data_IF_195732475845
#
_entry.id   IF_195732475845
#
_cell.length_a   1.000
_cell.length_b   1.000
_cell.length_c   1.000
_cell.angle_alpha   90.00
_cell.angle_beta   90.00
_cell.angle_gamma   90.00
#
_symmetry.space_group_name_H-M   'P 1'
#
loop_
_entity.id
_entity.type
_entity.pdbx_description
1 polymer ?
#
# COMPACT_ATOMS: atom_id res chain seq x y z
N UNK A 1 0.91 -1.02 -56.14
CA UNK A 1 0.82 0.43 -55.54
C UNK A 1 -0.28 0.57 -54.90
N UNK A 2 -1.65 -0.01 -54.70
CA UNK A 2 -2.79 0.01 -54.05
C UNK A 2 -2.78 -0.36 -53.04
N UNK A 3 -1.99 -1.41 -52.81
CA UNK A 3 -1.62 -1.84 -51.02
C UNK A 3 -0.75 -1.05 -50.66
N UNK A 4 0.43 -0.32 -50.51
CA UNK A 4 0.48 0.45 -50.20
C UNK A 4 0.02 1.39 -50.13
N UNK A 5 -0.65 2.01 -50.92
CA UNK A 5 -1.78 3.61 -50.28
C UNK A 5 -2.88 3.25 -49.46
N UNK A 6 -3.67 2.05 -49.48
CA UNK A 6 -4.24 1.42 -48.31
C UNK A 6 -3.79 2.09 -47.36
N UNK A 7 -2.62 1.27 -47.24
CA UNK A 7 -1.93 1.18 -45.68
C UNK A 7 -1.20 2.89 -45.64
N UNK A 8 -1.31 3.17 -45.99
CA UNK A 8 -0.43 4.75 -45.57
C UNK A 8 -2.07 5.74 -45.22
N UNK A 9 -3.08 5.23 -46.39
CA UNK A 9 -4.33 6.49 -45.87
C UNK A 9 -5.22 5.59 -44.39
N UNK A 10 -4.21 4.11 -44.15
CA UNK A 10 -4.90 3.51 -42.38
C UNK A 10 -4.29 4.57 -41.44
N UNK A 11 -2.57 4.27 -41.82
CA UNK A 11 -1.89 5.09 -41.07
C UNK A 11 -2.26 6.91 -41.07
N UNK A 12 -2.66 7.50 -41.56
CA UNK A 12 -3.63 8.78 -41.56
C UNK A 12 -4.54 8.72 -41.03
N UNK A 13 -5.51 7.54 -40.99
CA UNK A 13 -6.85 7.92 -40.20
C UNK A 13 -6.14 7.48 -38.59
N UNK A 14 -5.42 6.62 -38.90
CA UNK A 14 -5.16 6.02 -37.07
C UNK A 14 -3.97 7.70 -36.44
N UNK A 15 -3.12 8.21 -37.20
CA UNK A 15 -3.12 9.56 -36.71
C UNK A 15 -3.84 10.92 -36.65
N UNK A 16 -5.12 10.93 -36.99
CA UNK A 16 -5.75 12.17 -37.17
C UNK A 16 -6.58 11.85 -35.79
N UNK A 17 -7.00 10.38 -35.73
CA UNK A 17 -7.81 9.64 -34.53
C UNK A 17 -7.14 9.07 -33.38
N UNK A 18 -6.04 9.39 -33.29
CA UNK A 18 -4.80 9.17 -32.39
C UNK A 18 -5.46 9.43 -30.70
N UNK A 19 -5.99 10.54 -30.73
CA UNK A 19 -6.40 10.64 -29.03
C UNK A 19 -7.71 9.94 -28.77
N UNK A 20 -8.47 10.29 -29.89
CA UNK A 20 -9.99 9.36 -29.31
C UNK A 20 -9.62 7.81 -29.24
N UNK A 21 -8.59 7.14 -29.95
CA UNK A 21 -8.52 5.74 -30.02
C UNK A 21 -7.56 5.57 -29.03
N UNK A 22 -6.61 6.06 -28.46
CA UNK A 22 -5.59 6.46 -27.11
C UNK A 22 -6.37 6.23 -26.20
N UNK A 23 -7.26 7.15 -25.99
CA UNK A 23 -8.78 7.47 -24.58
C UNK A 23 -9.15 6.11 -24.35
N UNK A 24 -9.62 5.48 -25.67
CA UNK A 24 -9.90 4.28 -25.69
C UNK A 24 -9.50 2.96 -25.16
N UNK A 25 -8.75 3.01 -25.69
CA UNK A 25 -7.51 2.05 -24.96
C UNK A 25 -7.31 2.05 -23.20
N UNK A 26 -6.59 3.70 -23.43
CA UNK A 26 -6.54 3.67 -21.74
C UNK A 26 -7.65 3.60 -20.61
N UNK A 27 -8.40 4.09 -20.99
CA UNK A 27 -9.70 4.62 -19.89
C UNK A 27 -10.76 3.77 -20.16
N UNK A 28 -11.07 3.38 -21.26
CA UNK A 28 -12.47 2.63 -21.85
C UNK A 28 -12.34 1.19 -21.93
N UNK A 29 -11.23 0.25 -21.78
CA UNK A 29 -11.17 -0.96 -22.02
C UNK A 29 -11.25 -1.08 -23.52
N UNK A 30 -10.80 -0.26 -24.81
CA UNK A 30 -10.93 -0.75 -26.09
C UNK A 30 -12.05 -0.33 -26.82
N UNK A 31 -13.22 0.54 -25.80
CA UNK A 31 -14.52 0.79 -26.41
C UNK A 31 -14.59 2.68 -26.86
N UNK A 32 -14.76 2.24 -28.11
CA UNK A 32 -15.27 3.81 -28.31
C UNK A 32 -16.97 4.48 -28.48
N UNK A 33 -17.17 5.55 -27.54
CA UNK A 33 -18.44 5.58 -27.40
C UNK A 33 -19.43 5.57 -28.79
N UNK A 34 -19.78 5.75 -29.38
CA UNK A 34 -21.29 5.81 -30.31
C UNK A 34 -21.55 7.24 -29.78
N UNK A 35 -21.07 8.42 -29.87
CA UNK A 35 -21.74 9.64 -29.96
C UNK A 35 -21.93 10.25 -31.77
N UNK A 36 -22.50 11.16 -31.70
CA UNK A 36 -23.06 12.10 -32.66
C UNK A 36 -22.16 12.49 -33.67
N UNK A 37 -20.81 13.16 -32.85
CA UNK A 37 -19.90 13.83 -32.75
C UNK A 37 -18.52 12.80 -33.67
N UNK A 38 -18.68 11.49 -33.14
CA UNK A 38 -17.85 10.36 -33.70
C UNK A 38 -18.34 9.30 -34.63
N UNK A 39 -19.35 10.05 -35.30
CA UNK A 39 -19.58 8.90 -36.64
C UNK A 39 -18.93 8.95 -37.55
N UNK A 40 -18.17 9.98 -38.29
CA UNK A 40 -17.30 10.46 -39.16
C UNK A 40 -15.97 9.55 -39.00
N UNK A 41 -15.52 9.32 -37.65
CA UNK A 41 -14.24 8.87 -37.26
C UNK A 41 -14.41 7.32 -36.92
N UNK A 42 -15.99 6.72 -37.04
CA UNK A 42 -15.97 5.85 -36.71
C UNK A 42 -15.94 5.17 -37.90
N UNK A 43 -16.99 5.77 -38.87
CA UNK A 43 -17.13 4.91 -40.28
C UNK A 43 -15.90 5.12 -41.13
N UNK A 44 -14.84 5.60 -40.73
CA UNK A 44 -13.35 5.88 -41.52
C UNK A 44 -12.20 4.73 -40.75
N UNK A 45 -12.75 4.92 -39.52
CA UNK A 45 -11.67 3.63 -39.04
C UNK A 45 -12.35 2.14 -38.88
N UNK A 46 -13.36 2.02 -39.51
CA UNK A 46 -14.86 0.86 -39.81
C UNK A 46 -13.81 0.61 -41.15
N UNK A 47 -14.22 1.41 -41.97
CA UNK A 47 -13.73 1.47 -43.90
C UNK A 47 -12.31 1.14 -43.67
N UNK A 48 -11.17 1.59 -42.61
CA UNK A 48 -9.98 0.76 -42.78
C UNK A 48 -9.59 -0.42 -41.47
N UNK A 49 -10.70 -1.14 -41.77
CA UNK A 49 -11.10 -2.42 -40.48
C UNK A 49 -10.33 -2.05 -39.22
N UNK A 50 -10.23 -1.16 -38.25
CA UNK A 50 -9.30 -0.97 -37.40
C UNK A 50 -10.18 -0.93 -36.25
N UNK A 51 -11.65 -1.08 -36.55
CA UNK A 51 -12.36 -0.99 -35.52
C UNK A 51 -13.26 -2.53 -36.04
N UNK A 52 -14.18 -2.77 -35.23
CA UNK A 52 -14.81 -4.15 -35.21
C UNK A 52 -16.28 -3.83 -34.45
N UNK A 53 -17.78 -4.37 -35.36
CA UNK A 53 -18.63 -4.19 -34.68
C UNK A 53 -19.31 -5.71 -34.27
N UNK A 54 -19.75 -6.43 -33.41
CA UNK A 54 -20.83 -7.61 -33.78
C UNK A 54 -22.07 -7.11 -34.34
N UNK A 55 -22.11 -7.87 -35.69
CA UNK A 55 -23.63 -7.28 -36.37
C UNK A 55 -24.40 -8.57 -35.84
N UNK A 56 -25.23 -7.81 -35.02
CA UNK A 56 -26.32 -8.29 -34.60
C UNK A 56 -27.07 -7.83 -33.37
N UNK A 57 -26.38 -7.14 -32.53
CA UNK A 57 -27.11 -5.82 -31.28
C UNK A 57 -27.32 -4.57 -31.62
N UNK A 58 -27.90 -3.85 -31.49
CA UNK A 58 -28.21 -2.56 -32.04
C UNK A 58 -27.53 -1.85 -31.20
N UNK A 59 -27.09 -1.63 -29.89
CA UNK A 59 -26.49 -1.06 -28.95
C UNK A 59 -25.14 -1.34 -28.30
N UNK A 60 -24.25 -1.76 -28.79
CA UNK A 60 -22.69 -1.86 -28.63
C UNK A 60 -21.57 -1.07 -28.94
N UNK A 61 -20.96 -0.30 -28.11
CA UNK A 61 -20.39 0.46 -28.68
C UNK A 61 -19.06 -0.24 -29.58
N UNK A 62 -18.37 0.04 -30.25
CA UNK A 62 -17.16 -0.32 -31.96
C UNK A 62 -16.07 -0.84 -30.80
N UNK A 63 -15.96 -1.80 -30.62
CA UNK A 63 -14.40 -2.25 -30.22
C UNK A 63 -13.14 -1.64 -31.11
N UNK A 64 -12.18 -1.90 -30.73
CA UNK A 64 -10.72 -1.69 -31.37
C UNK A 64 -10.21 -3.51 -31.47
N UNK A 65 -9.54 -3.76 -32.98
CA UNK A 65 -9.56 -4.61 -33.51
C UNK A 65 -7.79 -5.11 -32.88
N UNK A 66 -8.38 -6.33 -32.17
CA UNK A 66 -6.99 -7.17 -31.56
C UNK A 66 -6.12 -6.97 -32.03
N UNK A 67 -5.66 -6.56 -33.86
CA UNK A 67 -4.03 -6.12 -34.37
C UNK A 67 -3.64 -5.00 -34.13
N UNK A 68 -4.87 -3.59 -34.06
CA UNK A 68 -4.68 -2.91 -33.26
C UNK A 68 -4.10 -2.43 -32.12
N UNK A 69 -5.02 -3.19 -31.35
CA UNK A 69 -4.35 -3.11 -29.84
C UNK A 69 -2.86 -3.76 -29.79
N UNK A 70 -3.12 -4.81 -30.20
CA UNK A 70 -1.45 -5.07 -29.96
C UNK A 70 -0.37 -4.31 -30.74
N UNK A 71 -0.74 -3.40 -32.00
CA UNK A 71 0.31 -2.47 -31.98
C UNK A 71 0.25 -0.95 -31.02
N UNK A 72 -0.93 -0.94 -30.75
CA UNK A 72 -0.69 0.31 -29.24
C UNK A 72 -0.53 -0.25 -28.09
N UNK A 73 -0.53 -1.63 -27.81
CA UNK A 73 0.13 -2.37 -26.29
C UNK A 73 1.91 -1.90 -26.86
N UNK A 74 2.54 -2.44 -27.89
CA UNK A 74 3.97 -2.31 -28.51
C UNK A 74 3.92 -1.06 -28.41
N UNK A 75 3.73 0.12 -29.12
CA UNK A 75 4.05 1.61 -29.17
C UNK A 75 4.19 2.09 -27.64
N UNK A 76 2.32 1.68 -26.70
CA UNK A 76 2.42 3.35 -25.49
C UNK A 76 3.57 2.28 -24.40
N UNK A 77 4.35 1.13 -24.73
CA UNK A 77 5.58 0.65 -23.59
C UNK A 77 5.18 -0.25 -23.04
N UNK A 78 3.38 -0.18 -22.87
CA UNK A 78 3.02 -1.33 -22.17
C UNK A 78 3.29 -2.81 -22.52
N UNK A 79 3.70 -3.45 -23.62
CA UNK A 79 4.36 -4.72 -24.38
C UNK A 79 5.57 -4.46 -23.22
N UNK A 80 6.49 -3.08 -23.85
CA UNK A 80 8.12 -3.48 -22.75
C UNK A 80 7.78 -3.71 -21.77
N UNK A 81 6.94 -3.04 -20.70
CA UNK A 81 6.57 -3.44 -19.39
C UNK A 81 6.22 -4.76 -19.16
N UNK A 82 5.54 -5.52 -19.94
CA UNK A 82 4.95 -6.76 -19.30
C UNK A 82 6.18 -7.98 -19.84
N UNK A 83 7.05 -7.24 -20.72
CA UNK A 83 8.23 -8.45 -21.28
C UNK A 83 9.42 -7.69 -20.82
N UNK A 84 9.68 -6.58 -19.99
CA UNK A 84 10.88 -6.03 -19.62
C UNK A 84 11.67 -6.97 -18.98
N UNK A 85 11.10 -8.23 -17.66
CA UNK A 85 12.05 -9.13 -17.49
C UNK A 85 12.22 -10.23 -18.61
N UNK A 86 11.38 -10.94 -19.40
CA UNK A 86 12.30 -11.34 -20.77
C UNK A 86 13.39 -10.72 -21.54
N UNK A 87 12.86 -9.48 -21.55
CA UNK A 87 13.92 -8.63 -22.47
C UNK A 87 15.01 -8.10 -21.32
N UNK A 88 15.13 -7.94 -20.36
CA UNK A 88 16.89 -8.17 -19.82
C UNK A 88 17.18 -9.28 -19.55
N UNK A 89 16.66 -10.19 -19.19
CA UNK A 89 17.27 -11.31 -19.53
C UNK A 89 18.19 -12.03 -21.26
N UNK A 90 16.73 -11.92 -22.27
CA UNK A 90 17.65 -11.71 -23.17
C UNK A 90 19.27 -10.74 -23.43
N UNK A 91 18.67 -9.76 -23.46
CA UNK A 91 19.91 -8.42 -23.79
C UNK A 91 20.86 -9.18 -22.94
N UNK A 92 20.88 -9.61 -21.36
CA UNK A 92 21.84 -10.68 -20.90
C UNK A 92 22.13 -11.59 -21.36
N UNK A 93 22.10 -12.70 -22.39
CA UNK A 93 22.46 -13.51 -22.52
C UNK A 93 23.24 -12.88 -23.31
N UNK A 94 22.76 -11.96 -24.58
CA UNK A 94 23.31 -11.42 -25.54
C UNK A 94 24.73 -11.06 -25.51
N UNK A 95 24.72 -10.27 -23.86
CA UNK A 95 25.92 -9.52 -23.68
C UNK A 95 27.02 -11.01 -22.78
N UNK A 96 26.18 -11.67 -22.48
CA UNK A 96 27.39 -12.90 -22.05
C UNK A 96 27.90 -13.37 -23.65
N UNK A 97 27.16 -13.63 -24.51
CA UNK A 97 28.05 -13.80 -26.24
C UNK A 97 29.26 -12.56 -26.62
N UNK A 98 28.74 -11.46 -26.09
CA UNK A 98 29.90 -10.21 -27.00
C UNK A 98 30.82 -10.24 -25.97
N UNK A 99 31.04 -10.60 -24.20
CA UNK A 99 31.87 -10.68 -23.74
C UNK A 99 32.99 -12.08 -24.03
N UNK A 100 32.16 -13.00 -24.79
CA UNK A 100 33.15 -14.11 -25.40
C UNK A 100 33.97 -14.11 -26.35
N UNK A 101 32.87 -13.25 -27.54
CA UNK A 101 33.72 -12.74 -28.78
C UNK A 101 34.51 -11.77 -28.38
N UNK A 102 34.79 -10.78 -27.45
CA UNK A 102 35.32 -9.83 -27.04
C UNK A 102 36.63 -10.20 -26.58
N UNK A 103 36.43 -12.05 -25.65
CA UNK A 103 37.95 -12.28 -24.82
C UNK A 103 38.74 -12.86 -26.45
N UNK A 104 37.96 -13.66 -27.62
CA UNK A 104 38.58 -14.30 -28.43
C UNK A 104 39.05 -13.43 -28.95
N UNK A 105 38.61 -12.31 -29.37
CA UNK A 105 38.99 -10.83 -30.30
C UNK A 105 40.24 -10.42 -29.92
N UNK A 106 40.45 -10.18 -28.43
CA UNK A 106 41.56 -10.16 -27.57
C UNK A 106 42.93 -10.63 -27.55
N UNK A 107 42.81 -12.28 -27.47
CA UNK A 107 43.30 -13.07 -27.70
C UNK A 107 44.21 -13.28 -29.13
N UNK A 108 43.36 -12.94 -30.41
CA UNK A 108 43.95 -12.92 -31.72
C UNK A 108 44.51 -11.32 -32.17
N UNK A 109 44.57 -10.20 -30.99
CA UNK A 109 44.47 -9.32 -31.32
C UNK A 109 44.07 -8.39 -32.43
N UNK A 110 43.42 -8.89 -32.53
CA UNK A 110 42.18 -8.30 -34.05
C UNK A 110 41.12 -6.41 -33.37
N UNK A 111 42.52 -5.32 -33.62
CA UNK A 111 42.09 -4.06 -33.01
C UNK A 111 41.23 -3.53 -32.98
N UNK A 112 40.47 -3.56 -34.56
CA UNK A 112 39.34 -3.35 -35.19
C UNK A 112 37.91 -4.05 -34.79
N UNK A 113 38.05 -5.05 -34.59
CA UNK A 113 36.94 -5.70 -34.22
C UNK A 113 36.77 -5.25 -32.67
N UNK A 114 38.02 -5.48 -32.00
CA UNK A 114 37.72 -5.26 -30.24
C UNK A 114 37.03 -4.00 -30.09
N UNK A 115 37.64 -2.98 -31.05
CA UNK A 115 36.72 -1.06 -31.16
C UNK A 115 35.06 -1.62 -31.54
N UNK A 116 34.86 -2.06 -32.42
CA UNK A 116 33.06 -2.51 -32.47
C UNK A 116 33.05 -3.30 -31.23
N UNK A 117 33.37 -3.97 -31.12
CA UNK A 117 32.72 -5.30 -29.47
C UNK A 117 32.66 -4.11 -28.57
N UNK A 118 33.22 -2.94 -28.29
CA UNK A 118 33.14 -2.35 -26.73
C UNK A 118 32.20 -1.65 -27.31
N UNK A 119 31.65 -0.98 -28.50
CA UNK A 119 31.17 -0.10 -28.80
C UNK A 119 29.45 -0.87 -29.05
N UNK A 120 29.31 -2.52 -29.19
CA UNK A 120 28.41 -2.98 -29.14
C UNK A 120 28.20 -3.48 -27.49
N UNK A 121 28.76 -3.47 -26.58
CA UNK A 121 28.93 -4.05 -25.27
C UNK A 121 28.71 -2.76 -24.42
N UNK A 122 29.07 -1.39 -24.67
CA UNK A 122 28.28 -0.24 -24.30
C UNK A 122 27.04 0.07 -24.48
N UNK A 123 26.67 0.05 -25.66
CA UNK A 123 24.89 0.07 -26.10
C UNK A 123 24.06 -0.90 -25.21
N UNK A 124 24.35 -2.45 -25.62
CA UNK A 124 23.84 -3.63 -25.34
C UNK A 124 23.62 -3.27 -23.38
N UNK A 125 24.47 -2.70 -22.67
CA UNK A 125 24.82 -2.41 -21.43
C UNK A 125 23.37 -0.96 -20.90
N UNK A 126 23.92 0.15 -22.14
CA UNK A 126 23.32 1.34 -22.04
C UNK A 126 21.38 0.45 -21.90
N UNK A 127 20.87 -0.15 -22.78
CA UNK A 127 19.90 -0.47 -23.36
C UNK A 127 19.14 -1.60 -21.56
N UNK A 128 20.86 -2.27 -21.29
CA UNK A 128 19.88 -3.23 -19.82
C UNK A 128 19.59 -2.00 -19.00
N UNK A 129 20.19 -0.74 -18.59
CA UNK A 129 19.96 0.07 -17.53
C UNK A 129 19.16 0.64 -18.01
N UNK A 130 18.44 0.70 -19.21
CA UNK A 130 17.14 1.57 -19.79
C UNK A 130 16.12 0.97 -19.21
N UNK A 131 15.71 -0.53 -19.51
CA UNK A 131 15.04 -0.86 -19.09
C UNK A 131 14.87 -1.70 -18.54
N UNK A 132 15.99 -1.83 -17.08
CA UNK A 132 15.67 -2.05 -15.55
C UNK A 132 15.11 -1.06 -14.82
N UNK A 133 15.05 0.18 -15.24
CA UNK A 133 14.54 1.74 -14.95
C UNK A 133 13.61 1.95 -15.71
N UNK A 134 13.25 2.04 -16.81
CA UNK A 134 11.43 1.51 -17.41
C UNK A 134 10.95 0.73 -16.25
N UNK A 135 11.20 -0.69 -16.24
CA UNK A 135 10.53 -1.51 -16.07
C UNK A 135 10.46 -1.44 -14.07
N UNK A 136 11.06 -0.28 -13.36
CA UNK A 136 11.38 -0.33 -12.02
C UNK A 136 10.01 1.02 -11.83
N UNK A 137 10.57 2.25 -12.82
CA UNK A 137 9.62 3.41 -12.52
C UNK A 137 8.27 2.35 -13.40
N UNK A 138 7.46 1.90 -14.05
CA UNK A 138 6.70 1.48 -14.58
C UNK A 138 5.54 0.62 -13.39
N UNK A 139 6.16 0.00 -12.54
CA UNK A 139 5.75 -0.35 -10.73
C UNK A 139 5.51 0.69 -9.92
N UNK A 140 6.04 1.56 -9.97
CA UNK A 140 6.06 2.90 -9.20
C UNK A 140 4.76 3.59 -9.95
N UNK A 141 5.12 3.93 -11.09
CA UNK A 141 3.20 4.61 -11.80
C UNK A 141 2.18 3.46 -11.75
N UNK A 142 2.64 2.26 -11.80
CA UNK A 142 1.12 1.79 -11.45
C UNK A 142 0.76 1.66 -10.09
N UNK A 143 1.73 1.91 -9.22
CA UNK A 143 1.51 2.31 -7.78
C UNK A 143 0.28 3.92 -7.93
N UNK A 144 0.86 4.47 -8.45
CA UNK A 144 0.27 6.35 -8.11
C UNK A 144 -0.96 6.11 -8.77
N UNK A 145 -1.07 5.63 -10.16
CA UNK A 145 -2.28 4.67 -10.68
C UNK A 145 -3.51 4.09 -10.25
N UNK A 146 -3.27 3.70 -9.08
CA UNK A 146 -3.97 2.81 -8.53
C UNK A 146 -4.97 1.60 -9.23
N UNK A 147 -4.55 1.26 -10.30
CA UNK A 147 -5.94 0.78 -10.80
C UNK A 147 -6.45 1.32 -11.49
N UNK A 148 -6.62 2.72 -11.90
CA UNK A 148 -8.29 3.38 -12.17
C UNK A 148 -9.12 2.90 -13.35
N UNK A 149 -8.47 2.28 -14.20
CA UNK A 149 -9.16 1.75 -15.29
C UNK A 149 -9.54 0.47 -15.21
N UNK A 150 -9.44 -0.28 -13.59
CA UNK A 150 -9.99 -1.55 -13.37
C UNK A 150 -10.97 -1.02 -12.42
N UNK A 151 -12.21 -0.68 -13.11
CA UNK A 151 -13.68 -0.66 -11.83
C UNK A 151 -14.00 -1.62 -11.18
N UNK A 152 -13.51 -3.13 -11.54
CA UNK A 152 -14.11 -4.32 -10.62
C UNK A 152 -13.19 -4.36 -9.54
N UNK A 153 -13.40 -4.01 -8.36
CA UNK A 153 -12.54 -4.79 -6.99
C UNK A 153 -11.96 -5.79 -7.16
N UNK A 154 -12.53 -7.46 -8.06
CA UNK A 154 -11.89 -8.33 -8.06
C UNK A 154 -10.56 -8.38 -9.11
N UNK A 155 -10.89 -7.65 -10.12
CA UNK A 155 -10.07 -7.83 -11.11
C UNK A 155 -8.83 -6.83 -11.00
N UNK A 156 -8.98 -6.10 -10.02
CA UNK A 156 -8.16 -4.85 -9.69
C UNK A 156 -7.22 -6.04 -8.79
N UNK A 157 -7.75 -7.03 -7.92
CA UNK A 157 -7.12 -8.08 -6.87
C UNK A 157 -6.07 -8.94 -7.63
N UNK A 158 -6.76 -8.95 -8.64
CA UNK A 158 -6.15 -10.14 -9.86
C UNK A 158 -4.74 -9.98 -10.73
N UNK A 159 -4.71 -8.36 -10.85
CA UNK A 159 -4.05 -7.52 -11.66
C UNK A 159 -3.21 -7.36 -10.53
N UNK A 160 -3.03 -6.91 -9.55
CA UNK A 160 -2.25 -6.67 -8.38
C UNK A 160 -1.43 -8.05 -8.30
N UNK A 161 -2.25 -8.76 -8.31
CA UNK A 161 -1.52 -10.04 -8.04
C UNK A 161 -0.35 -11.08 -9.01
N UNK A 162 -0.77 -10.55 -10.23
CA UNK A 162 -0.22 -10.33 -11.78
C UNK A 162 1.25 -9.60 -11.67
N UNK A 163 0.71 -8.21 -11.24
CA UNK A 163 2.18 -7.07 -10.99
C UNK A 163 2.96 -7.55 -10.15
N UNK A 164 2.58 -7.85 -8.78
CA UNK A 164 3.63 -8.61 -7.57
C UNK A 164 4.52 -10.02 -8.30
N UNK A 165 3.78 -10.52 -8.83
CA UNK A 165 4.69 -11.92 -9.83
C UNK A 165 6.00 -11.39 -10.39
N UNK A 166 5.27 -10.18 -11.59
CA UNK A 166 6.05 -9.96 -12.53
C UNK A 166 7.23 -9.33 -11.69
N UNK A 167 7.03 -8.01 -10.60
CA UNK A 167 7.86 -7.70 -9.90
C UNK A 167 8.92 -8.59 -9.13
N UNK A 168 8.63 -10.17 -8.71
CA UNK A 168 8.79 -11.15 -8.01
C UNK A 168 10.18 -11.69 -9.31
N UNK A 169 9.77 -11.88 -10.24
CA UNK A 169 10.66 -12.77 -11.16
C UNK A 169 11.88 -11.29 -11.59
N UNK A 170 11.45 -10.28 -11.82
CA UNK A 170 12.26 -9.21 -11.66
C UNK A 170 13.74 -9.34 -10.94
N UNK A 171 13.25 -9.24 -9.56
CA UNK A 171 13.89 -9.54 -8.56
C UNK A 171 14.78 -10.72 -8.04
N UNK A 172 14.00 -11.65 -9.17
CA UNK A 172 14.95 -13.17 -8.91
C UNK A 172 16.02 -12.76 -10.02
N UNK A 173 15.80 -12.29 -11.07
CA UNK A 173 16.80 -11.61 -12.14
C UNK A 173 17.84 -10.89 -11.53
N UNK A 174 17.34 -10.16 -10.89
CA UNK A 174 18.25 -9.12 -10.45
C UNK A 174 19.40 -10.30 -9.50
N UNK A 175 18.57 -11.40 -8.55
CA UNK A 175 19.60 -11.99 -7.68
C UNK A 175 20.15 -13.26 -8.83
N UNK A 176 19.88 -13.49 -10.02
CA UNK A 176 20.56 -14.41 -10.80
C UNK A 176 21.76 -13.50 -10.97
N UNK A 177 21.95 -12.42 -10.74
CA UNK A 177 23.38 -11.70 -11.13
C UNK A 177 24.39 -11.58 -9.91
N UNK A 178 25.22 -12.36 -10.70
CA UNK A 178 26.08 -12.38 -9.66
C UNK A 178 27.66 -11.67 -9.66
N UNK A 179 27.77 -10.47 -9.24
CA UNK A 179 29.37 -9.83 -9.48
C UNK A 179 30.38 -9.86 -9.27
N UNK A 180 30.25 -11.13 -8.89
CA UNK A 180 31.98 -12.07 -8.66
C UNK A 180 32.29 -12.78 -9.89
N UNK A 181 31.57 -13.34 -10.90
CA UNK A 181 31.25 -13.70 -12.26
C UNK A 181 31.63 -12.89 -13.03
N UNK A 182 30.68 -11.86 -12.82
CA UNK A 182 31.29 -10.65 -13.50
C UNK A 182 32.43 -9.81 -13.59
N UNK A 183 32.81 -9.91 -12.45
CA UNK A 183 34.18 -9.78 -11.89
C UNK A 183 35.35 -10.65 -12.53
N UNK A 184 35.05 -11.99 -12.21
CA UNK A 184 35.89 -12.72 -13.28
C UNK A 184 36.09 -12.97 -14.73
N UNK A 185 34.78 -12.56 -15.46
CA UNK A 185 34.94 -12.37 -16.92
C UNK A 185 35.48 -11.16 -16.62
N UNK A 186 35.87 -9.55 -16.45
CA UNK A 186 36.28 -8.67 -16.36
C UNK A 186 37.66 -8.36 -16.52
N UNK A 187 38.07 -9.72 -15.68
CA UNK A 187 39.23 -10.36 -16.10
C UNK A 187 40.47 -8.71 -15.29
N UNK A 188 41.42 -8.27 -16.24
CA UNK A 188 42.23 -7.41 -15.64
C UNK A 188 42.04 -6.09 -16.54
N UNK A 189 40.80 -6.06 -17.60
CA UNK A 189 41.07 -5.24 -18.61
C UNK A 189 40.21 -3.79 -17.75
N UNK A 190 40.42 -2.43 -17.90
CA UNK A 190 40.35 -1.40 -17.28
C UNK A 190 38.80 -1.22 -18.35
N UNK A 191 38.86 -1.35 -19.17
CA UNK A 191 37.02 -0.64 -19.55
C UNK A 191 36.29 -2.04 -19.44
N UNK A 192 36.08 -3.02 -18.98
CA UNK A 192 35.19 -4.03 -18.74
C UNK A 192 35.06 -4.15 -17.35
N UNK A 193 36.24 -3.64 -16.41
CA UNK A 193 36.43 -3.52 -14.96
C UNK A 193 35.39 -2.11 -14.67
N UNK A 194 35.27 -0.84 -15.23
CA UNK A 194 34.74 0.20 -15.00
C UNK A 194 33.59 0.15 -15.67
N UNK A 195 33.41 -0.59 -16.35
CA UNK A 195 31.65 -0.62 -17.10
C UNK A 195 30.68 -2.16 -15.93
N UNK A 196 31.27 -2.97 -15.43
CA UNK A 196 31.23 -4.00 -14.73
C UNK A 196 31.04 -4.21 -13.61
N UNK A 197 31.77 -3.33 -12.54
CA UNK A 197 32.16 -2.86 -11.35
C UNK A 197 31.57 -1.39 -10.87
N UNK A 198 31.44 -0.49 -12.12
CA UNK A 198 31.02 0.89 -11.65
C UNK A 198 29.45 1.32 -12.12
N UNK A 199 29.35 0.98 -13.29
CA UNK A 199 28.33 1.51 -13.54
C UNK A 199 26.44 0.49 -13.62
N UNK A 200 27.15 -1.00 -13.91
CA UNK A 200 25.67 -2.45 -13.54
C UNK A 200 25.49 -2.46 -12.18
N UNK A 201 26.29 -2.62 -11.44
CA UNK A 201 25.96 -2.18 -9.81
C UNK A 201 25.16 -1.36 -8.87
N UNK A 202 25.85 -0.27 -9.75
CA UNK A 202 24.96 1.41 -9.06
C UNK A 202 23.52 1.24 -9.75
N UNK A 203 23.26 1.07 -11.05
CA UNK A 203 22.32 0.56 -11.82
C UNK A 203 21.00 -0.64 -11.05
N UNK A 204 21.78 -1.75 -10.85
CA UNK A 204 21.50 -3.22 -10.34
C UNK A 204 20.77 -2.56 -9.01
N UNK A 205 21.43 -1.66 -7.94
CA UNK A 205 21.31 -1.17 -6.38
C UNK A 205 20.49 -0.31 -6.52
N UNK A 206 20.43 0.64 -7.40
CA UNK A 206 18.72 1.63 -7.99
C UNK A 206 17.93 0.78 -8.10
N UNK A 207 17.84 -0.17 -9.10
CA UNK A 207 17.00 -0.65 -9.51
C UNK A 207 16.19 -1.48 -8.30
N UNK A 208 17.36 -2.45 -7.28
CA UNK A 208 16.71 -3.16 -6.15
C UNK A 208 16.24 -2.05 -5.49
N UNK A 209 16.10 -1.16 -5.11
CA UNK A 209 15.60 -0.32 -3.83
C UNK A 209 14.26 0.36 -4.47
N UNK A 210 14.47 0.60 -5.55
CA UNK A 210 12.97 0.86 -6.12
C UNK A 210 12.08 -0.19 -6.61
N UNK A 211 12.26 -1.23 -6.84
CA UNK A 211 11.27 -2.39 -6.74
C UNK A 211 10.65 -2.70 -4.99
N UNK A 212 11.48 -2.93 -4.40
CA UNK A 212 11.68 -3.33 -3.48
C UNK A 212 10.69 -2.59 -2.49
N UNK A 213 10.55 -1.17 -2.57
CA UNK A 213 9.71 -0.49 -2.00
C UNK A 213 8.24 -0.57 -2.78
N UNK A 214 8.05 -0.59 -3.93
CA UNK A 214 7.24 -0.44 -4.99
C UNK A 214 6.41 -2.30 -4.64
N UNK A 215 7.33 -3.40 -4.76
CA UNK A 215 6.88 -4.73 -3.63
C UNK A 215 5.97 -4.65 -2.33
N UNK A 216 6.53 -3.75 -1.66
CA UNK A 216 5.75 -3.43 -0.08
C UNK A 216 4.55 -2.62 -0.68
N UNK A 217 4.68 -1.74 -1.29
CA UNK A 217 3.18 -0.89 -1.44
C UNK A 217 2.25 -1.80 -2.21
N UNK A 218 2.76 -2.84 -3.21
CA UNK A 218 1.76 -3.96 -4.26
C UNK A 218 1.21 -4.65 -3.02
N UNK A 219 1.65 -5.37 -1.70
CA UNK A 219 1.53 -5.88 -0.55
C UNK A 219 0.43 -5.54 0.37
N UNK A 220 1.19 -4.10 0.51
CA UNK A 220 0.20 -3.45 1.96
C UNK A 220 -1.28 -3.24 0.89
N UNK A 221 -1.12 -2.75 -0.50
CA UNK A 221 -2.30 -2.42 -1.35
C UNK A 221 -3.57 -3.65 -1.29
N UNK A 222 -2.95 -4.55 -1.77
CA UNK A 222 -3.42 -6.36 -1.67
C UNK A 222 -4.14 -6.41 -0.72
N UNK A 223 -3.39 -5.79 0.64
CA UNK A 223 -4.17 -6.57 1.84
C UNK A 223 -5.85 -5.94 2.18
N UNK A 224 -5.21 -4.51 1.84
CA UNK A 224 -6.36 -3.70 1.73
C UNK A 224 -7.76 -4.52 1.02
N UNK A 225 -7.29 -3.91 0.02
CA UNK A 225 -8.50 -4.27 -1.14
C UNK A 225 -8.87 -6.02 -0.72
N UNK A 226 -8.26 -7.06 -0.34
CA UNK A 226 -8.59 -8.39 0.32
C UNK A 226 -10.01 -7.86 1.35
N UNK A 227 -9.54 -6.84 2.24
CA UNK A 227 -10.32 -6.62 3.46
C UNK A 227 -11.65 -5.70 2.31
N UNK A 228 -11.68 -4.76 1.59
CA UNK A 228 -12.63 -4.23 1.26
C UNK A 228 -13.09 -5.43 0.37
N UNK A 229 -13.04 -6.08 -0.62
CA UNK A 229 -13.40 -7.16 -0.96
C UNK A 229 -14.30 -8.31 0.38
N UNK A 230 -13.55 -8.67 1.33
CA UNK A 230 -14.37 -9.44 2.38
C UNK A 230 -15.76 -8.61 3.17
N UNK A 231 -15.40 -6.90 3.29
CA UNK A 231 -16.50 -6.55 3.73
C UNK A 231 -17.86 -6.24 2.97
N UNK A 232 -17.13 -6.40 1.55
CA UNK A 232 -18.14 -5.32 0.75
C UNK A 232 -18.90 -7.16 0.47
N UNK A 233 -18.19 -8.42 0.49
CA UNK A 233 -19.13 -10.10 0.49
C UNK A 233 -19.91 -9.37 1.79
N UNK A 234 -19.45 -9.09 3.00
CA UNK A 234 -20.41 -9.36 3.82
C UNK A 234 -21.77 -8.81 4.19
N UNK A 235 -21.63 -7.67 3.65
CA UNK A 235 -22.56 -6.59 3.04
C UNK A 235 -23.86 -7.05 2.10
N UNK A 236 -23.07 -7.11 0.92
CA UNK A 236 -23.67 -8.27 0.14
C UNK A 236 -24.32 -9.00 0.36
N UNK A 237 -23.90 -10.27 1.29
CA UNK A 237 -24.56 -11.16 2.13
C UNK A 237 -25.67 -10.92 3.09
N UNK A 238 -25.34 -9.69 4.02
CA UNK A 238 -26.66 -9.16 4.61
C UNK A 238 -27.52 -8.64 3.97
N UNK A 239 -27.49 -7.95 2.84
CA UNK A 239 -28.64 -7.63 1.94
C UNK A 239 -29.65 -8.74 1.53
N UNK A 240 -28.58 -9.88 0.85
CA UNK A 240 -29.33 -10.73 0.36
C UNK A 240 -30.02 -11.41 1.37
N UNK A 241 -29.68 -11.63 2.74
CA UNK A 241 -29.95 -12.29 3.94
C UNK A 241 -31.59 -11.66 4.19
N UNK A 242 -31.60 -10.10 4.05
CA UNK A 242 -32.70 -9.08 4.15
C UNK A 242 -34.04 -8.90 3.31
N UNK A 243 -33.26 -9.63 1.89
CA UNK A 243 -33.86 -9.95 1.05
C UNK A 243 -35.20 -10.66 0.62
N UNK A 244 -34.13 -11.83 1.27
CA UNK A 244 -34.78 -12.95 1.37
C UNK A 244 -35.81 -13.35 2.47
N UNK A 245 -35.95 -13.00 3.56
CA UNK A 245 -36.26 -12.67 4.75
C UNK A 245 -36.75 -11.06 5.39
N UNK A 246 -38.30 -10.72 4.80
CA UNK A 246 -38.55 -9.28 5.21
C UNK A 246 -39.32 -9.58 6.37
N UNK A 247 -38.80 -9.21 6.91
CA UNK A 247 -39.29 -8.91 8.52
C UNK A 247 -38.09 -10.05 9.81
N UNK A 248 -36.90 -10.00 9.64
CA UNK A 248 -36.08 -10.76 10.09
C UNK A 248 -35.66 -9.28 10.81
N UNK A 249 -35.80 -10.10 12.45
CA UNK A 249 -35.17 -8.83 13.63
C UNK A 249 -34.04 -9.79 14.11
N UNK A 250 -32.83 -9.26 14.32
CA UNK A 250 -31.24 -10.08 14.33
C UNK A 250 -31.56 -10.53 15.94
N UNK A 251 -31.76 -11.29 16.49
CA UNK A 251 -32.03 -12.31 17.95
C UNK A 251 -30.72 -12.46 18.51
N UNK A 252 -30.75 -12.51 19.92
CA UNK A 252 -29.82 -12.96 20.76
C UNK A 252 -28.99 -14.51 20.27
N UNK A 253 -30.30 -15.23 20.30
CA UNK A 253 -30.66 -16.61 20.20
C UNK A 253 -30.56 -16.76 18.13
N UNK A 254 -30.19 -16.32 17.48
CA UNK A 254 -29.61 -16.69 16.44
C UNK A 254 -27.93 -16.71 16.43
N UNK A 255 -27.32 -16.52 17.46
CA UNK A 255 -26.01 -16.16 17.56
C UNK A 255 -25.39 -17.34 18.07
N UNK A 256 -24.44 -18.38 17.55
CA UNK A 256 -23.73 -19.25 17.73
C UNK A 256 -23.15 -19.27 18.86
N UNK A 257 -23.08 -19.53 19.95
CA UNK A 257 -23.22 -18.78 21.27
C UNK A 257 -21.24 -19.89 21.62
N UNK A 258 -20.87 -20.76 20.89
CA UNK A 258 -19.59 -21.44 20.78
C UNK A 258 -18.50 -20.16 19.99
N UNK A 259 -19.43 -19.43 19.22
CA UNK A 259 -18.56 -18.22 18.39
C UNK A 259 -18.69 -17.00 18.71
N UNK A 260 -19.16 -17.06 19.75
CA UNK A 260 -19.64 -15.58 19.96
C UNK A 260 -18.17 -14.70 20.22
N UNK A 261 -17.58 -13.49 19.41
CA UNK A 261 -16.85 -12.53 19.96
C UNK A 261 -16.37 -12.15 21.38
N UNK A 262 -15.17 -12.36 21.66
CA UNK A 262 -15.43 -11.57 23.08
C UNK A 262 -16.11 -10.42 23.83
N UNK A 263 -16.06 -9.34 22.30
CA UNK A 263 -16.45 -7.85 22.81
C UNK A 263 -17.97 -8.01 23.02
N UNK A 264 -18.79 -9.01 22.62
CA UNK A 264 -20.13 -9.17 22.59
C UNK A 264 -20.84 -10.08 24.16
N UNK A 265 -19.05 -10.96 24.35
CA UNK A 265 -19.11 -12.11 25.64
C UNK A 265 -19.01 -11.03 27.00
N UNK A 266 -19.67 -9.94 27.47
CA UNK A 266 -19.32 -9.27 28.62
C UNK A 266 -20.01 -9.02 29.21
N UNK A 267 -20.73 -10.65 30.27
CA UNK A 267 -22.14 -10.57 30.75
C UNK A 267 -21.72 -9.20 32.49
N UNK A 268 -22.41 -8.28 32.87
CA UNK A 268 -21.85 -7.65 33.61
C UNK A 268 -22.15 -9.04 35.04
N UNK A 269 -21.22 -8.33 36.19
CA UNK A 269 -20.97 -9.09 37.29
C UNK A 269 -22.42 -9.48 38.15
N UNK A 270 -23.45 -10.56 37.71
CA UNK A 270 -24.32 -10.88 38.77
C UNK A 270 -24.00 -11.10 39.87
N UNK A 271 -24.46 -10.80 41.27
CA UNK A 271 -23.97 -11.11 42.15
C UNK A 271 -24.70 -12.49 42.90
N UNK A 272 -23.87 -13.56 42.61
CA UNK A 272 -24.44 -14.82 43.26
C UNK A 272 -24.77 -14.90 45.35
N UNK A 273 -26.00 -14.66 44.99
CA UNK A 273 -26.91 -14.65 46.49
C UNK A 273 -26.97 -16.00 46.66
N UNK A 274 -26.15 -16.73 47.39
CA UNK A 274 -26.32 -17.87 48.44
C UNK A 274 -27.50 -17.58 49.22
N UNK A 275 -28.55 -18.25 49.25
CA UNK A 275 -29.67 -18.47 50.61
C UNK A 275 -29.23 -19.66 51.23
N UNK A 276 -29.74 -19.40 52.44
CA UNK A 276 -29.28 -20.61 53.30
C UNK A 276 -30.64 -21.99 52.68
N UNK A 277 -30.30 -23.26 52.95
CA UNK A 277 -31.16 -23.82 52.84
C UNK A 277 -32.62 -24.19 53.86
N UNK A 278 -34.06 -23.73 53.70
CA UNK A 278 -34.97 -23.21 54.42
C UNK A 278 -35.69 -24.78 54.74
N UNK A 279 -35.26 -25.73 53.57
CA UNK A 279 -35.71 -26.96 54.26
C UNK A 279 -34.72 -28.12 54.54
N UNK A 280 -33.76 -27.45 55.54
CA UNK A 280 -32.52 -28.36 56.13
C UNK A 280 -33.02 -28.33 57.74
N UNK A 281 -33.75 -29.89 57.72
CA UNK A 281 -34.50 -29.66 59.67
C UNK A 281 -33.58 -29.47 60.83
N UNK A 282 -32.03 -29.22 60.54
CA UNK A 282 -31.24 -29.35 61.47
C UNK A 282 -31.42 -27.28 61.96
N UNK A 283 -31.98 -26.86 60.75
CA UNK A 283 -32.37 -25.19 61.00
C UNK A 283 -33.74 -24.65 61.23
N UNK A 284 -34.63 -25.81 61.76
CA UNK A 284 -35.68 -25.31 61.83
C UNK A 284 -36.52 -24.99 62.95
N UNK A 285 -35.59 -24.76 63.61
CA UNK A 285 -35.79 -24.21 65.23
C UNK A 285 -35.32 -22.90 65.02
N UNK A 286 -33.94 -22.42 64.82
CA UNK A 286 -33.97 -20.97 64.47
C UNK A 286 -34.66 -20.53 63.13
N UNK A 287 -35.25 -21.47 62.33
CA UNK A 287 -36.32 -20.52 61.18
C UNK A 287 -37.45 -20.44 62.03
N UNK A 288 -37.78 -21.20 62.64
CA UNK A 288 -39.36 -20.72 63.63
C UNK A 288 -39.45 -19.18 64.83
N UNK A 289 -38.06 -18.90 65.03
CA UNK A 289 -37.75 -17.78 65.71
C UNK A 289 -37.65 -16.79 64.89
N UNK A 290 -37.07 -17.01 64.15
CA UNK A 290 -36.68 -16.06 62.46
C UNK A 290 -38.27 -15.59 62.20
N UNK A 291 -38.75 -16.61 62.11
CA UNK A 291 -40.53 -16.18 61.28
C UNK A 291 -41.19 -15.54 62.26
N UNK A 292 -41.28 -15.96 63.78
CA UNK A 292 -41.73 -15.18 64.67
C UNK A 292 -41.62 -13.62 64.98
N UNK A 293 -40.00 -13.50 65.23
CA UNK A 293 -39.54 -12.20 65.03
C UNK A 293 -39.60 -11.07 63.93
N UNK A 294 -39.72 -11.83 62.88
CA UNK A 294 -40.08 -10.88 61.43
C UNK A 294 -41.79 -10.57 61.58
N UNK A 295 -42.47 -11.74 62.07
CA UNK A 295 -44.01 -11.38 61.97
C UNK A 295 -44.46 -9.91 62.91
N UNK A 296 -43.13 -10.14 64.13
CA UNK A 296 -43.81 -8.60 64.95
C UNK A 296 -42.69 -7.33 64.47
N UNK A 297 -42.13 -7.21 63.28
CA UNK A 297 -41.95 -6.32 62.28
C UNK A 297 -42.49 -5.41 61.77
N UNK A 298 -43.20 -4.23 61.70
CA UNK A 298 -44.04 -3.19 61.10
C UNK A 298 -43.46 -3.25 59.55
N UNK A 299 -43.98 -3.87 58.52
CA UNK A 299 -43.84 -3.90 57.22
C UNK A 299 -43.42 -2.67 56.35
N UNK A 300 -42.12 -2.62 56.35
CA UNK A 300 -41.86 -1.29 55.51
C UNK A 300 -42.51 -1.92 54.11
N UNK A 301 -43.49 -1.09 53.38
CA UNK A 301 -43.39 -0.64 52.25
C UNK A 301 -42.10 -0.62 51.30
N UNK A 302 -41.60 -1.80 50.40
CA UNK A 302 -40.75 -1.11 49.79
C UNK A 302 -41.07 0.00 48.57
N UNK A 303 -40.38 0.84 48.89
CA UNK A 303 -40.84 2.25 47.38
C UNK A 303 -40.47 1.10 46.27
N UNK A 304 -41.72 2.08 45.29
CA UNK A 304 -42.09 1.39 43.79
C UNK A 304 -40.54 1.61 43.06
N UNK A 305 -40.08 0.79 42.83
CA UNK A 305 -38.75 1.15 41.68
C UNK A 305 -39.50 1.56 40.62
N UNK A 306 -38.85 2.74 40.19
CA UNK A 306 -39.87 3.76 38.97
C UNK A 306 -38.71 2.66 37.76
N UNK A 307 -39.50 2.25 36.58
CA UNK A 307 -38.82 1.41 35.71
C UNK A 307 -37.68 1.95 35.04
N UNK A 308 -36.91 2.09 34.74
CA UNK A 308 -35.53 2.66 34.20
C UNK A 308 -36.50 2.94 32.40
N UNK A 309 -35.93 4.59 32.69
CA UNK A 309 -36.17 4.77 30.94
C UNK A 309 -35.21 4.33 30.23
N UNK A 310 -35.30 3.53 28.96
CA UNK A 310 -34.95 3.20 27.67
C UNK A 310 -34.23 4.64 27.24
N UNK A 311 -33.68 5.03 27.12
CA UNK A 311 -32.95 5.99 26.15
C UNK A 311 -33.01 6.26 25.02
N UNK A 312 -33.69 6.76 23.92
CA UNK A 312 -33.88 6.55 22.46
C UNK A 312 -32.48 6.29 21.87
N UNK A 313 -32.15 4.99 21.19
CA UNK A 313 -31.14 5.27 20.32
C UNK A 313 -31.24 6.20 18.87
N UNK A 314 -30.65 7.06 18.75
CA UNK A 314 -31.00 8.07 17.86
C UNK A 314 -30.18 6.88 16.28
N UNK A 315 -31.07 7.14 15.04
CA UNK A 315 -30.68 6.41 14.39
C UNK A 315 -29.16 7.44 13.63
N UNK A 316 -28.14 7.09 13.24
CA UNK A 316 -27.27 7.60 12.65
C UNK A 316 -27.08 7.59 11.12
N UNK A 317 -28.05 7.98 10.56
CA UNK A 317 -27.71 8.09 9.33
C UNK A 317 -26.67 9.11 8.82
N UNK A 318 -26.65 9.94 9.40
CA UNK A 318 -25.99 10.95 8.50
C UNK A 318 -24.51 10.76 8.72
N UNK A 319 -24.29 10.16 7.82
CA UNK A 319 -22.34 10.27 7.49
C UNK A 319 -21.97 11.31 8.76
N UNK A 320 -21.93 11.22 9.71
CA UNK A 320 -20.41 12.21 10.00
C UNK A 320 -18.75 11.34 10.07
N UNK A 321 -17.77 11.95 9.24
CA UNK A 321 -16.79 11.52 9.08
C UNK A 321 -16.41 11.25 10.55
N UNK A 322 -15.74 9.80 10.67
CA UNK A 322 -15.22 9.65 11.46
C UNK A 322 -14.00 9.84 11.43
N UNK A 323 -13.51 11.09 12.35
CA UNK A 323 -12.57 11.71 12.78
C UNK A 323 -12.25 10.31 13.63
N UNK A 324 -10.53 9.76 12.94
CA UNK A 324 -10.26 9.20 13.47
C UNK A 324 -9.77 9.90 15.31
N UNK A 325 -9.90 8.52 15.81
CA UNK A 325 -9.55 9.18 17.50
C UNK A 325 -7.93 9.16 17.55
N UNK A 326 -7.74 10.38 17.72
CA UNK A 326 -5.92 10.59 17.63
C UNK A 326 -5.42 9.51 19.03
N UNK A 327 -4.28 8.79 18.56
CA UNK A 327 -3.68 8.33 19.65
C UNK A 327 -3.26 9.47 20.36
N UNK A 328 -3.63 9.04 21.78
CA UNK A 328 -3.25 10.19 23.14
C UNK A 328 -1.82 10.54 22.80
N UNK A 329 -0.98 9.15 22.27
CA UNK A 329 0.81 9.48 22.13
C UNK A 329 0.85 10.66 21.21
N UNK A 330 0.51 10.57 20.17
CA UNK A 330 0.92 11.35 18.81
C UNK A 330 0.14 12.93 19.18
N UNK A 331 -1.36 12.98 19.97
CA UNK A 331 -1.72 14.53 20.20
C UNK A 331 -0.50 14.79 21.35
N UNK A 332 0.34 13.98 22.20
CA UNK A 332 0.96 14.52 23.10
C UNK A 332 2.58 15.05 22.30
N UNK A 333 3.09 14.42 21.40
CA UNK A 333 3.82 14.54 20.66
C UNK A 333 3.90 15.81 20.01
N UNK A 334 2.61 15.77 18.95
CA UNK A 334 2.27 17.21 18.20
C UNK A 334 2.06 18.26 19.10
N UNK A 335 1.62 18.26 20.48
CA UNK A 335 1.35 19.64 21.54
C UNK A 335 2.59 20.21 21.98
N UNK A 336 3.51 19.32 22.00
CA UNK A 336 4.87 19.52 22.26
C UNK A 336 5.68 20.11 21.44
N UNK A 337 5.58 19.20 20.24
CA UNK A 337 6.13 20.38 19.16
C UNK A 337 5.42 21.38 18.57
N UNK A 338 4.32 21.63 18.82
CA UNK A 338 3.36 23.10 18.81
C UNK A 338 4.12 24.40 19.47
N UNK A 339 4.15 23.75 20.39
CA UNK A 339 4.62 24.22 21.78
C UNK A 339 5.96 25.37 21.41
N UNK A 340 7.41 24.23 20.96
CA UNK A 340 8.48 24.65 20.52
C UNK A 340 8.40 25.68 19.11
N UNK A 341 7.16 24.82 17.97
CA UNK A 341 7.39 25.63 16.41
C UNK A 341 6.72 27.08 16.85
N UNK A 342 5.73 27.22 18.25
CA UNK A 342 5.20 28.60 18.63
C UNK A 342 6.06 29.34 18.84
N UNK A 343 6.89 29.09 19.85
CA UNK A 343 8.08 30.01 20.47
C UNK A 343 7.38 30.60 21.88
N UNK A 344 6.35 29.46 22.45
CA UNK A 344 6.12 29.74 23.73
C UNK A 344 7.32 29.31 24.62
N UNK A 345 8.54 29.03 24.34
CA UNK A 345 9.39 27.98 25.48
C UNK A 345 10.57 29.17 25.77
N UNK A 346 10.38 30.18 24.78
CA UNK A 346 11.14 31.17 24.98
C UNK A 346 13.07 30.94 24.57
N UNK A 347 13.85 30.74 26.15
CA UNK A 347 15.10 30.29 26.04
C UNK A 347 15.18 29.25 26.47
N UNK A 348 14.12 28.35 26.77
CA UNK A 348 14.41 27.06 27.96
C UNK A 348 14.48 25.86 26.82
N UNK A 349 14.84 24.69 26.80
CA UNK A 349 15.31 23.55 26.31
C UNK A 349 14.11 22.35 27.30
N UNK A 350 13.30 21.88 26.55
CA UNK A 350 12.48 21.15 26.78
C UNK A 350 12.82 19.80 26.66
N UNK A 351 12.93 18.65 27.86
CA UNK A 351 13.05 17.02 27.79
C UNK A 351 12.25 16.72 27.29
N UNK A 352 12.42 15.62 26.31
CA UNK A 352 10.70 14.60 25.89
C UNK A 352 10.68 13.64 26.95
N UNK A 353 11.63 13.37 27.90
CA UNK A 353 11.64 12.47 28.35
C UNK A 353 10.80 13.03 30.07
N UNK A 354 10.99 14.01 30.17
CA UNK A 354 10.69 14.73 31.63
C UNK A 354 8.53 15.42 30.97
N UNK A 355 8.56 15.11 29.98
CA UNK A 355 6.80 15.74 29.43
C UNK A 355 6.50 14.84 29.44
N UNK A 356 6.72 13.18 29.19
CA UNK A 356 6.40 11.75 29.13
C UNK A 356 6.41 11.76 30.54
N UNK A 357 6.96 11.86 31.19
CA UNK A 357 6.52 11.54 33.30
C UNK A 357 5.80 12.62 33.71
N UNK A 358 5.51 13.81 32.76
CA UNK A 358 4.67 15.04 33.34
C UNK A 358 3.27 14.33 33.08
N UNK A 359 3.02 13.40 31.48
CA UNK A 359 1.68 12.86 31.52
C UNK A 359 1.36 11.41 32.13
N UNK A 360 0.58 11.56 32.41
CA UNK A 360 0.40 10.19 32.76
C UNK A 360 -0.23 9.03 31.49
N UNK A 361 0.63 8.50 31.04
CA UNK A 361 0.39 8.22 29.66
C UNK A 361 1.48 6.72 30.09
N UNK A 362 0.85 5.46 29.47
CA UNK A 362 1.70 4.33 29.85
C UNK A 362 2.11 4.35 28.60
N UNK A 363 3.20 4.84 28.46
CA UNK A 363 4.11 5.01 27.18
C UNK A 363 5.53 4.17 27.69
N UNK A 364 6.41 4.01 26.56
CA UNK A 364 7.79 2.85 27.06
C UNK A 364 8.28 4.25 26.54
N UNK A 365 9.50 5.09 27.26
CA UNK A 365 9.97 6.24 27.17
C UNK A 365 10.80 5.75 25.51
N UNK A 366 11.18 4.93 25.58
CA UNK A 366 11.81 4.42 24.03
C UNK A 366 10.82 4.79 22.58
N UNK A 367 9.65 4.51 22.82
CA UNK A 367 9.06 4.69 22.01
C UNK A 367 8.09 6.17 21.77
N UNK A 368 8.24 7.41 22.51
CA UNK A 368 7.78 7.95 23.04
C UNK A 368 8.66 9.27 21.95
N UNK A 369 10.34 8.51 22.87
CA UNK A 369 11.41 9.43 21.78
C UNK A 369 11.55 9.00 19.84
N UNK A 370 11.12 7.59 19.98
CA UNK A 370 10.63 7.58 18.29
C UNK A 370 9.95 8.22 17.71
N UNK A 371 8.90 7.84 18.43
CA UNK A 371 7.53 9.13 17.65
C UNK A 371 8.02 10.63 17.57
N UNK A 372 8.35 11.28 19.12
CA UNK A 372 9.25 12.55 18.52
C UNK A 372 10.28 13.38 17.62
N UNK A 373 10.83 11.93 17.07
CA UNK A 373 11.82 11.98 15.93
C UNK A 373 11.37 11.68 15.09
N UNK A 374 10.37 10.62 14.30
CA UNK A 374 9.15 10.87 13.31
C UNK A 374 8.48 11.79 12.79
N UNK A 375 8.06 12.16 13.94
CA UNK A 375 7.34 13.76 13.98
C UNK A 375 7.67 14.93 13.59
N UNK A 376 9.32 15.04 13.77
CA UNK A 376 10.28 16.42 13.66
C UNK A 376 10.59 16.26 12.53
N UNK A 377 10.90 14.64 11.66
CA UNK A 377 11.57 14.77 10.07
C UNK A 377 9.88 15.15 9.44
N UNK A 378 9.17 14.34 9.66
CA UNK A 378 7.58 14.94 9.21
C UNK A 378 7.20 16.24 9.03
N UNK A 379 7.69 16.85 9.80
CA UNK A 379 7.11 18.68 9.78
C UNK A 379 7.93 19.08 8.74
N UNK A 380 7.10 20.09 8.37
CA UNK A 380 7.14 21.15 6.84
C UNK A 380 9.11 21.62 6.99
N UNK A 381 9.36 21.74 6.11
CA UNK A 381 11.03 22.03 5.71
C UNK A 381 11.18 23.87 6.47
N UNK A 382 10.14 24.64 6.49
CA UNK A 382 9.93 25.38 7.46
C UNK A 382 9.87 25.71 8.88
N UNK A 383 8.74 25.18 9.60
CA UNK A 383 8.94 24.28 10.73
C UNK A 383 10.14 23.66 11.08
N UNK A 384 10.46 22.50 11.07
CA UNK A 384 11.52 22.10 11.21
C UNK A 384 12.96 22.81 11.14
N UNK A 385 13.31 23.83 10.50
CA UNK A 385 13.98 24.86 10.70
C UNK A 385 14.06 25.86 12.03
N UNK A 386 12.68 25.47 13.12
CA UNK A 386 12.62 26.33 14.25
C UNK A 386 12.73 25.53 15.10
N UNK A 387 13.24 23.99 14.82
CA UNK A 387 13.23 22.99 16.18
C UNK A 387 14.65 22.31 15.79
N UNK A 388 15.53 22.39 16.77
CA UNK A 388 16.87 21.81 17.33
C UNK A 388 16.88 20.75 17.79
N UNK A 389 17.37 19.71 17.89
CA UNK A 389 17.40 18.53 18.53
C UNK A 389 18.80 18.25 18.74
N UNK A 390 18.75 17.73 19.82
CA UNK A 390 20.06 17.48 20.31
C UNK A 390 20.15 15.62 21.27
N UNK A 391 20.76 15.08 21.38
CA UNK A 391 20.74 13.84 21.47
C UNK A 391 21.49 13.63 22.86
N UNK A 392 20.84 13.49 24.08
CA UNK A 392 21.47 12.81 25.01
C UNK A 392 22.05 11.49 25.04
N UNK A 393 22.89 11.06 24.88
CA UNK A 393 23.90 9.43 24.75
C UNK A 393 24.51 9.51 25.26
N UNK A 394 24.83 7.88 25.62
CA UNK A 394 25.65 7.77 26.59
C UNK A 394 26.28 6.44 25.73
N UNK A 395 27.83 6.34 25.99
CA UNK A 395 28.33 4.83 25.02
C UNK A 395 27.96 3.68 26.02
N UNK A 396 27.86 2.49 25.75
CA UNK A 396 27.58 1.52 26.55
C UNK A 396 29.00 1.15 27.59
N UNK A 397 28.77 0.91 28.49
CA UNK A 397 30.26 0.65 29.72
C UNK A 397 30.45 -1.12 28.91
N UNK A 398 30.09 -1.90 28.31
CA UNK A 398 30.79 -3.33 27.74
C UNK A 398 31.14 -3.04 26.41
N UNK A 399 30.57 -1.98 25.14
CA UNK A 399 30.58 -1.82 24.20
C UNK A 399 30.62 -0.51 23.60
N UNK A 400 31.93 0.08 24.00
CA UNK A 400 32.29 1.45 23.41
C UNK A 400 31.18 2.24 21.95
N UNK A 401 31.17 0.91 21.30
CA UNK A 401 30.77 1.46 19.72
C UNK A 401 29.20 1.72 19.56
N UNK A 402 28.44 1.15 20.37
CA UNK A 402 27.33 1.48 20.96
C UNK A 402 26.82 3.00 21.49
N UNK A 403 25.72 3.22 21.39
CA UNK A 403 25.38 4.35 22.13
C UNK A 403 23.95 4.48 22.36
N UNK A 404 23.27 4.68 23.37
CA UNK A 404 22.19 4.94 23.88
C UNK A 404 21.89 6.05 24.33
N UNK A 405 20.82 6.56 23.24
CA UNK A 405 20.08 7.58 23.84
C UNK A 405 19.01 7.34 24.79
N UNK A 406 19.37 8.17 26.17
CA UNK A 406 18.38 8.18 27.24
C UNK A 406 17.88 9.74 26.98
N UNK A 407 17.83 10.63 26.40
CA UNK A 407 16.54 11.54 25.76
C UNK A 407 16.99 12.55 24.44
N UNK A 408 15.71 13.32 24.21
CA UNK A 408 15.99 14.27 23.26
C UNK A 408 15.95 15.05 23.78
N UNK A 409 16.33 16.46 23.66
CA UNK A 409 16.09 17.92 24.12
C UNK A 409 15.61 18.66 22.85
N UNK A 410 14.62 19.35 22.99
CA UNK A 410 14.20 20.28 21.98
C UNK A 410 14.19 21.65 22.23
N UNK A 411 14.66 22.14 21.37
CA UNK A 411 15.04 24.02 21.41
C UNK A 411 14.87 24.46 20.04
N UNK A 412 14.36 26.00 20.12
CA UNK A 412 14.18 26.80 19.33
C UNK A 412 15.28 27.49 18.90
N UNK A 413 15.97 27.76 17.21
CA UNK A 413 17.33 28.03 17.46
C UNK A 413 17.56 29.78 17.58
N UNK A 414 16.42 30.28 17.62
CA UNK A 414 16.59 31.86 17.35
C UNK A 414 16.98 32.50 18.81
N UNK A 415 17.40 31.91 19.68
CA UNK A 415 17.06 33.07 21.15
C UNK A 415 18.79 32.69 21.53
N UNK A 416 19.36 33.88 21.57
CA UNK A 416 21.04 33.66 21.60
C UNK A 416 21.03 33.64 23.68
N UNK A 417 21.88 32.85 24.23
CA UNK A 417 22.31 32.51 25.45
C UNK A 417 22.74 33.98 25.71
N UNK A 418 21.51 34.48 27.09
CA UNK A 418 22.35 35.84 27.98
C UNK A 418 22.91 34.71 28.82
#
# INVERSE_FOLDING_TARGET
MARTHDAQSALKALANHAELVLDAHLNRGNRIPDTDENLSALETLEHHRLIWRFRGEEDQDPNLKKELIHLLIHVSGAQRRRWASEQVFNLWQSLEGLFRDYHEAKKRAAFVDIERLEAAIRECLAEIIDDIRSATEGFVSYLNSGFGYVTDLRLRIIENEKAIERAGKLNSLFDSFNIRELAEQAGNDPFLKRLLLKHLPAALEEGRQNLAYALNQLRVMLVQMREDQRLSKLIGAFEDHFLNNPGYIPSIADLDLETCPPALNNPKPFPLVAYGDIYDPASDQELIELAQSARSQPRQEAAPKEPERLTSIENGLDGHAETAEQDPLDELVQQLLDMVVSGNIGAGEISAHDTLLASSLDATPATFLRAVEAQVDALPPEDRRRVELTYDAVNDPLYPDNLYIQDITLRHPNVERV
#
